data_IF_406666651295
#
_entry.id   IF_406666651295
#
_cell.length_a   1.000
_cell.length_b   1.000
_cell.length_c   1.000
_cell.angle_alpha   90.00
_cell.angle_beta   90.00
_cell.angle_gamma   90.00
#
_symmetry.space_group_name_H-M   'P 1'
#
loop_
_entity.id
_entity.type
_entity.pdbx_description
1 polymer ?
#
# COMPACT_ATOMS: atom_id res chain seq x y z
N UNK A 1 1.42 12.44 0.21
CA UNK A 1 2.14 11.49 -1.05
C UNK A 1 0.83 10.36 -1.29
N UNK A 2 -0.05 10.42 -2.54
CA UNK A 2 -0.76 9.79 -2.41
C UNK A 2 -0.35 8.25 -2.26
N UNK A 3 0.99 7.86 -2.62
CA UNK A 3 1.36 6.42 -2.08
C UNK A 3 0.78 5.62 -0.92
N UNK A 4 0.90 6.76 0.34
CA UNK A 4 0.82 6.81 1.61
C UNK A 4 -0.56 6.51 1.59
N UNK A 5 -1.43 7.18 1.06
CA UNK A 5 -2.68 6.87 0.75
C UNK A 5 -3.34 5.56 0.30
N UNK A 6 -2.40 5.15 -0.05
CA UNK A 6 -2.63 3.60 -0.34
C UNK A 6 -2.45 2.88 0.68
N UNK A 7 -0.99 3.00 1.37
CA UNK A 7 -0.63 1.95 2.20
C UNK A 7 -1.78 1.99 3.49
N UNK A 8 -1.83 3.25 3.82
CA UNK A 8 -3.13 3.47 4.99
C UNK A 8 -4.51 2.41 4.70
N UNK A 9 -5.00 2.54 3.38
CA UNK A 9 -6.13 2.42 2.82
C UNK A 9 -5.69 0.13 3.09
N UNK A 10 -4.70 0.07 2.95
CA UNK A 10 -4.64 -1.25 2.78
C UNK A 10 -4.69 -1.53 4.36
N UNK A 11 -3.82 -1.63 5.18
CA UNK A 11 -3.29 -1.44 6.19
C UNK A 11 -4.56 -2.72 7.38
N UNK A 12 -3.79 -3.45 7.48
CA UNK A 12 -4.94 -5.10 7.90
C UNK A 12 -6.22 -5.51 7.47
N UNK A 13 -6.46 -5.02 6.10
CA UNK A 13 -7.23 -5.48 5.09
C UNK A 13 -7.02 -6.87 4.28
N UNK A 14 -5.71 -7.49 4.38
CA UNK A 14 -5.62 -8.39 3.73
C UNK A 14 -5.38 -8.38 2.24
N UNK A 15 -5.41 -8.90 1.03
CA UNK A 15 -5.20 -9.05 -0.07
C UNK A 15 -6.58 -8.23 -1.04
N UNK A 16 -6.79 -7.24 -1.49
CA UNK A 16 -7.34 -6.52 -2.17
C UNK A 16 -6.53 -6.00 -3.87
N UNK A 17 -8.29 -6.01 -4.63
CA UNK A 17 -7.79 -5.90 -6.11
C UNK A 17 -7.20 -4.50 -6.01
N UNK A 18 -6.17 -4.02 -7.12
CA UNK A 18 -6.33 -3.36 -7.64
C UNK A 18 -7.90 -1.93 -7.73
N UNK A 19 -8.67 -2.49 -8.18
CA UNK A 19 -9.85 -2.02 -8.50
C UNK A 19 -10.26 -1.50 -7.34
N UNK A 20 -10.18 -2.51 -6.10
CA UNK A 20 -10.68 -2.03 -4.91
C UNK A 20 -9.75 -0.84 -4.16
N UNK A 21 -8.66 -1.04 -4.00
CA UNK A 21 -7.87 -0.10 -3.39
C UNK A 21 -7.83 1.13 -4.13
N UNK A 22 -8.36 1.51 -5.29
CA UNK A 22 -8.96 2.48 -6.09
C UNK A 22 -9.71 3.36 -5.84
N UNK A 23 -10.85 2.31 -5.26
CA UNK A 23 -12.42 2.96 -4.71
C UNK A 23 -11.80 2.97 -3.10
N UNK A 24 -11.13 2.61 -2.75
CA UNK A 24 -11.18 3.02 -1.46
C UNK A 24 -10.42 4.20 -1.26
N UNK A 25 -9.63 4.65 -2.16
CA UNK A 25 -8.48 5.91 -2.14
C UNK A 25 -9.64 6.84 -2.82
N UNK A 26 -10.32 6.47 -3.77
CA UNK A 26 -11.02 7.54 -4.40
C UNK A 26 -10.50 8.41 -5.82
N UNK A 27 -9.60 7.39 -6.22
CA UNK A 27 -8.80 7.84 -7.27
C UNK A 27 -8.61 6.50 -8.35
N UNK A 28 -8.36 7.42 -9.47
CA UNK A 28 -8.52 6.72 -10.58
C UNK A 28 -8.03 5.23 -10.44
N UNK A 29 -7.96 4.06 -11.47
CA UNK A 29 -7.58 2.57 -11.94
C UNK A 29 -6.52 3.01 -11.91
N UNK A 30 -5.75 3.47 -13.27
CA UNK A 30 -4.79 3.83 -14.15
C UNK A 30 -3.74 4.17 -13.35
N UNK A 31 -4.30 5.63 -12.34
CA UNK A 31 -3.15 6.02 -11.11
C UNK A 31 -3.04 4.95 -10.48
N UNK A 32 -3.59 4.34 -9.68
CA UNK A 32 -3.41 3.54 -8.49
C UNK A 32 -2.84 2.41 -8.95
N UNK A 33 -2.80 1.62 -10.21
CA UNK A 33 -2.11 0.63 -10.93
C UNK A 33 -1.05 1.34 -10.53
N UNK A 34 -0.29 2.56 -11.59
CA UNK A 34 0.94 2.49 -11.48
C UNK A 34 1.76 2.71 -9.72
N UNK A 35 1.08 3.53 -9.23
CA UNK A 35 1.63 3.39 -7.77
C UNK A 35 1.64 1.98 -7.06
N UNK A 36 0.82 1.44 -7.18
CA UNK A 36 1.13 0.14 -6.97
C UNK A 36 1.91 -0.91 -7.25
N UNK A 37 2.10 -0.70 -8.83
CA UNK A 37 3.20 -1.62 -9.57
C UNK A 37 4.35 -1.16 -8.84
N UNK A 38 4.89 0.57 -8.63
CA UNK A 38 6.03 1.22 -7.70
C UNK A 38 6.06 0.32 -6.30
N UNK A 39 5.05 0.48 -5.67
CA UNK A 39 5.16 -0.18 -4.64
C UNK A 39 5.69 -1.88 -4.04
N UNK A 40 4.94 -2.41 -5.28
CA UNK A 40 5.11 -4.21 -5.41
C UNK A 40 6.66 -4.25 -5.82
N UNK A 41 7.65 -3.34 -6.63
CA UNK A 41 8.82 -3.43 -7.35
C UNK A 41 9.67 -2.99 -5.84
N UNK A 42 9.30 -2.05 -4.89
CA UNK A 42 9.99 -1.47 -4.00
C UNK A 42 10.13 -2.73 -3.05
N UNK A 43 8.90 -3.78 -3.02
CA UNK A 43 9.16 -4.33 -1.81
C UNK A 43 7.94 -3.83 -0.96
N UNK A 44 7.29 -3.16 -0.87
CA UNK A 44 6.83 -2.97 0.24
C UNK A 44 5.12 -3.26 0.10
N UNK A 45 4.47 -3.77 -1.05
CA UNK A 45 3.64 -4.90 -1.02
C UNK A 45 3.85 -5.84 -1.71
N UNK A 46 2.94 -6.98 -1.30
CA UNK A 46 3.10 -8.03 -2.02
C UNK A 46 2.24 -8.42 -2.68
N UNK A 47 2.59 -9.39 -3.99
CA UNK A 47 1.29 -9.82 -4.79
C UNK A 47 0.82 -11.25 -4.08
N UNK A 48 -0.46 -11.35 -3.84
CA UNK A 48 -1.45 -12.43 -3.86
C UNK A 48 -2.19 -12.99 -4.77
N UNK A 49 -2.88 -13.64 -4.59
CA UNK A 49 -3.24 -14.59 -5.22
C UNK A 49 -4.81 -13.72 -5.38
N UNK A 50 -5.41 -13.27 -4.94
CA UNK A 50 -6.83 -12.45 -4.96
C UNK A 50 -6.03 -10.81 -4.97
N UNK A 51 -4.92 -10.30 -5.65
CA UNK A 51 -4.62 -9.00 -5.53
C UNK A 51 -3.42 -8.71 -5.02
N UNK A 52 -3.65 -7.78 -4.25
CA UNK A 52 -2.22 -7.23 -3.81
C UNK A 52 -2.56 -7.37 -2.17
N UNK A 53 -1.02 -7.34 -1.35
CA UNK A 53 -1.67 -7.14 0.18
C UNK A 53 -0.27 -6.47 0.69
N UNK A 54 -0.36 -5.51 1.74
CA UNK A 54 -0.03 -4.65 2.74
C UNK A 54 0.29 -5.76 3.64
N UNK A 55 1.62 -6.37 4.19
CA UNK A 55 1.68 -7.56 4.89
C UNK A 55 2.18 -7.17 6.40
N UNK A 56 1.73 -5.50 6.23
CA UNK A 56 1.68 -4.74 8.31
C UNK A 56 0.53 -4.75 8.94
N UNK A 57 0.49 -5.13 10.12
CA UNK A 57 -0.91 -4.84 10.22
C UNK A 57 -1.00 -3.51 10.96
N UNK A 58 -0.28 -2.81 10.85
CA UNK A 58 -0.20 -1.30 11.34
C UNK A 58 1.32 -0.29 10.52
N UNK A 59 1.04 0.53 10.50
CA UNK A 59 1.80 1.86 9.82
C UNK A 59 2.67 2.62 10.76
N UNK A 60 3.61 1.55 11.54
CA UNK A 60 4.61 2.31 12.23
C UNK A 60 5.69 3.07 11.24
N UNK A 61 5.46 4.26 11.59
CA UNK A 61 6.39 5.27 11.49
C UNK A 61 7.45 5.85 12.18
N UNK A 62 8.80 4.67 12.56
CA UNK A 62 8.92 4.27 13.63
C UNK A 62 9.92 5.41 13.79
N UNK A 63 9.93 6.25 14.86
CA UNK A 63 10.89 7.60 14.78
C UNK A 63 12.25 7.09 15.50
N UNK A 64 12.42 5.54 15.75
CA UNK A 64 13.64 4.90 16.17
C UNK A 64 14.53 5.35 15.29
N UNK A 65 14.31 5.43 13.94
CA UNK A 65 15.22 5.53 12.58
C UNK A 65 15.92 7.31 13.11
N UNK A 66 14.92 8.24 13.70
CA UNK A 66 15.15 9.50 14.06
C UNK A 66 16.70 9.39 15.05
N UNK A 67 16.40 8.31 16.00
CA UNK A 67 17.26 8.22 17.19
C UNK A 67 18.82 7.62 16.43
N UNK A 68 18.28 6.56 15.66
CA UNK A 68 19.54 5.79 15.20
C UNK A 68 20.59 6.63 15.24
N UNK A 69 20.50 8.32 14.53
CA UNK A 69 20.71 9.09 13.53
C UNK A 69 22.14 9.35 14.69
#
# INVERSE_FOLDING_TARGET
MKRWEILRAMTGQGALSIREVARRVGRDVKAVHGDVTALLQAGILDQAEAGVVFPYDAVHVDFTLTKAA
#
